data_IF_101093286621
#
_entry.id   IF_101093286621
#
_cell.length_a   1.000
_cell.length_b   1.000
_cell.length_c   1.000
_cell.angle_alpha   90.00
_cell.angle_beta   90.00
_cell.angle_gamma   90.00
#
_symmetry.space_group_name_H-M   'P 1'
#
loop_
_entity.id
_entity.type
_entity.pdbx_description
1 polymer ?
#
# COMPACT_ATOMS: atom_id res chain seq x y z
N UNK A 1 59.94 15.32 36.01
CA UNK A 1 58.47 15.96 35.61
C UNK A 1 58.46 15.91 34.09
N UNK A 2 57.73 14.43 34.09
CA UNK A 2 57.19 14.29 32.88
C UNK A 2 55.71 14.76 32.59
N UNK A 3 55.39 15.04 31.46
CA UNK A 3 53.72 15.37 31.24
C UNK A 3 53.55 14.69 30.06
N UNK A 4 52.70 13.56 31.08
CA UNK A 4 51.70 12.80 30.25
C UNK A 4 51.18 13.38 29.16
N UNK A 5 51.13 13.79 27.61
CA UNK A 5 50.08 13.92 26.96
C UNK A 5 48.77 12.68 26.42
N UNK A 6 47.56 13.37 26.89
CA UNK A 6 46.44 12.59 26.80
C UNK A 6 46.17 12.68 25.14
N UNK A 7 45.60 11.58 24.79
CA UNK A 7 44.96 11.17 23.40
C UNK A 7 44.19 12.23 22.88
N UNK A 8 44.84 12.79 21.39
CA UNK A 8 43.99 13.67 20.95
C UNK A 8 42.71 13.00 19.84
N UNK A 9 41.42 13.33 20.57
CA UNK A 9 40.15 12.38 20.22
C UNK A 9 40.57 13.67 18.54
N UNK A 10 40.27 12.18 17.72
CA UNK A 10 39.91 11.77 16.61
C UNK A 10 38.75 12.92 15.85
N UNK A 11 38.93 13.46 15.16
CA UNK A 11 37.86 14.15 13.91
C UNK A 11 37.13 13.81 13.61
N UNK A 12 36.46 12.42 13.47
CA UNK A 12 35.29 11.78 12.49
C UNK A 12 33.78 11.70 13.83
N UNK A 13 33.37 13.10 13.39
CA UNK A 13 31.90 13.27 14.11
C UNK A 13 31.41 14.82 13.51
N UNK A 14 31.94 15.34 12.41
CA UNK A 14 31.51 16.01 11.75
C UNK A 14 30.12 15.97 11.58
N UNK A 15 28.93 16.35 12.04
CA UNK A 15 27.80 16.09 12.82
C UNK A 15 27.30 16.20 11.07
N UNK A 16 26.32 15.30 10.29
CA UNK A 16 25.04 15.32 9.56
C UNK A 16 24.56 17.00 9.68
N UNK A 17 25.16 17.97 9.15
CA UNK A 17 24.71 19.03 9.34
C UNK A 17 23.53 19.12 7.99
N UNK A 18 22.36 19.65 8.92
CA UNK A 18 20.99 19.84 8.35
C UNK A 18 21.44 20.49 6.66
N UNK A 19 21.33 19.76 5.48
CA UNK A 19 21.48 20.65 4.57
C UNK A 19 20.91 21.61 4.07
N UNK A 20 21.02 22.65 3.56
CA UNK A 20 19.85 23.86 3.14
C UNK A 20 19.40 23.62 2.36
N UNK A 21 18.15 24.13 2.13
CA UNK A 21 17.70 23.99 0.90
C UNK A 21 17.73 24.53 -0.40
N UNK A 22 18.91 24.91 -0.21
CA UNK A 22 19.71 25.91 -0.96
C UNK A 22 20.74 24.26 -1.54
N UNK A 23 21.28 23.63 -0.91
CA UNK A 23 22.47 22.63 -0.93
C UNK A 23 21.98 21.62 -1.40
N UNK A 24 20.25 21.22 -0.68
CA UNK A 24 19.55 19.91 -1.83
C UNK A 24 19.40 20.36 -3.19
N UNK A 25 18.70 21.49 -3.37
CA UNK A 25 18.62 21.82 -4.49
C UNK A 25 19.82 21.72 -5.41
N UNK A 26 21.12 22.23 -5.05
CA UNK A 26 22.23 22.55 -5.49
C UNK A 26 22.80 20.85 -5.81
N UNK A 27 22.57 20.06 -5.14
CA UNK A 27 23.14 18.54 -5.10
C UNK A 27 21.94 17.85 -6.29
N UNK A 28 20.84 18.63 -6.63
CA UNK A 28 20.01 17.99 -7.32
C UNK A 28 20.22 18.58 -8.71
N UNK A 29 20.56 20.13 -8.80
CA UNK A 29 20.98 20.52 -10.06
C UNK A 29 22.48 19.94 -10.66
N UNK A 30 23.03 19.79 -9.68
CA UNK A 30 24.40 19.10 -10.37
C UNK A 30 24.81 17.17 -10.96
N UNK A 31 23.44 16.73 -10.72
CA UNK A 31 23.59 14.90 -10.80
C UNK A 31 23.70 15.00 -12.57
N UNK A 32 24.18 14.63 -13.21
CA UNK A 32 24.28 13.64 -14.59
C UNK A 32 22.83 13.14 -14.34
N UNK A 33 22.07 13.22 -15.73
CA UNK A 33 20.93 12.63 -15.98
C UNK A 33 19.27 13.09 -15.63
N UNK A 34 19.84 14.48 -14.92
CA UNK A 34 18.14 15.10 -14.55
C UNK A 34 17.75 15.79 -16.08
N UNK A 35 16.34 15.61 -16.22
CA UNK A 35 15.64 15.67 -16.98
C UNK A 35 15.16 17.47 -17.41
N UNK A 36 14.80 17.66 -16.25
CA UNK A 36 14.38 19.59 -15.70
C UNK A 36 15.62 20.07 -16.05
N UNK A 37 15.31 21.11 -16.64
CA UNK A 37 16.26 22.33 -16.54
C UNK A 37 16.74 23.13 -15.42
N UNK A 38 17.40 23.50 -14.35
CA UNK A 38 17.10 24.27 -13.65
C UNK A 38 16.23 25.25 -13.02
N UNK A 39 15.97 25.37 -14.13
CA UNK A 39 14.67 26.67 -14.23
C UNK A 39 13.72 25.94 -14.00
N UNK A 40 13.24 24.93 -14.79
CA UNK A 40 12.25 23.92 -14.63
C UNK A 40 12.12 23.60 -13.57
N UNK A 41 12.98 23.12 -12.91
CA UNK A 41 13.21 22.07 -11.13
C UNK A 41 13.14 22.90 -10.15
N UNK A 42 13.57 24.77 -10.44
CA UNK A 42 13.16 25.50 -9.33
C UNK A 42 11.74 25.83 -9.70
N UNK A 43 11.45 25.92 -11.18
CA UNK A 43 9.36 26.31 -10.97
C UNK A 43 8.96 25.08 -10.50
N UNK A 44 8.86 23.98 -10.28
CA UNK A 44 8.13 22.55 -9.70
C UNK A 44 8.70 22.69 -8.33
N UNK A 45 9.53 23.27 -7.86
CA UNK A 45 10.15 22.99 -6.55
C UNK A 45 8.86 24.43 -5.65
N UNK A 46 8.86 25.48 -6.41
CA UNK A 46 8.29 26.38 -6.06
C UNK A 46 6.70 26.24 -5.81
N UNK A 47 6.12 25.67 -7.01
CA UNK A 47 4.86 24.96 -7.18
C UNK A 47 4.53 24.20 -6.07
N UNK A 48 5.28 22.98 -5.94
CA UNK A 48 4.88 21.95 -4.63
C UNK A 48 5.49 22.56 -3.27
N UNK A 49 6.11 24.16 -3.25
CA UNK A 49 6.08 24.81 -1.85
C UNK A 49 5.15 25.16 -1.49
N UNK A 50 4.46 26.17 -2.55
CA UNK A 50 2.66 27.13 -2.37
C UNK A 50 1.77 25.87 -2.19
N UNK A 51 1.89 24.69 -3.19
CA UNK A 51 0.89 23.48 -2.08
C UNK A 51 0.89 23.50 -0.82
N UNK A 52 2.06 22.89 -0.21
CA UNK A 52 2.90 22.51 0.97
C UNK A 52 2.66 23.66 2.16
N UNK A 53 2.46 24.96 1.31
CA UNK A 53 2.21 26.74 2.27
C UNK A 53 1.09 25.96 3.53
N UNK A 54 1.68 26.26 4.80
CA UNK A 54 0.56 26.41 5.98
C UNK A 54 -0.58 27.44 5.86
N UNK A 55 -0.14 28.58 5.10
CA UNK A 55 -0.72 29.94 5.37
C UNK A 55 -1.71 30.17 4.51
N UNK A 56 -1.95 28.64 3.17
CA UNK A 56 -3.14 28.87 2.62
C UNK A 56 -4.24 28.02 3.36
N UNK A 57 -5.37 28.12 2.65
CA UNK A 57 -6.44 27.10 2.56
C UNK A 57 -6.25 25.99 2.22
N UNK A 58 -6.96 24.93 2.53
CA UNK A 58 -7.35 23.54 2.01
C UNK A 58 -8.18 23.57 1.05
N UNK A 59 -8.71 24.35 0.34
CA UNK A 59 -9.09 24.50 -1.13
C UNK A 59 -8.50 25.07 -1.89
N UNK A 60 -7.37 26.08 -1.41
CA UNK A 60 -6.27 26.80 -2.42
C UNK A 60 -5.46 25.91 -2.63
N UNK A 61 -4.87 25.21 -1.89
CA UNK A 61 -3.36 24.46 -1.54
C UNK A 61 -4.22 22.92 -2.51
N UNK A 62 -5.45 22.82 -2.61
CA UNK A 62 -6.53 21.58 -3.46
C UNK A 62 -6.03 22.08 -5.00
N UNK A 63 -6.39 23.14 -5.46
CA UNK A 63 -6.78 24.05 -6.36
C UNK A 63 -4.72 23.99 -7.22
N UNK A 64 -4.19 24.35 -6.18
CA UNK A 64 -2.63 24.38 -6.52
C UNK A 64 -1.90 23.02 -6.80
N UNK A 65 -2.46 21.99 -6.39
CA UNK A 65 -2.35 20.09 -6.13
C UNK A 65 -2.40 19.92 -7.78
N UNK A 66 -3.88 19.85 -8.40
CA UNK A 66 -4.82 19.88 -9.14
C UNK A 66 -3.71 20.33 -10.23
N UNK A 67 -3.14 21.65 -10.49
CA UNK A 67 -1.72 22.39 -11.37
C UNK A 67 -0.83 21.51 -11.84
N UNK A 68 -0.57 21.13 -10.78
CA UNK A 68 1.12 20.33 -10.42
C UNK A 68 0.49 19.06 -11.09
N UNK A 69 -0.63 18.36 -10.75
CA UNK A 69 -1.29 17.56 -10.88
C UNK A 69 -1.10 16.81 -12.80
N UNK A 70 -1.52 17.75 -12.98
CA UNK A 70 -1.95 18.63 -14.21
C UNK A 70 -0.62 18.81 -15.27
N UNK A 71 0.11 19.05 -14.95
CA UNK A 71 1.56 19.26 -15.34
C UNK A 71 2.54 17.66 -15.29
N UNK A 72 2.13 16.66 -14.20
CA UNK A 72 2.70 15.43 -14.20
C UNK A 72 1.78 14.81 -14.91
N UNK A 73 1.21 14.63 -15.57
CA UNK A 73 0.01 13.94 -16.15
C UNK A 73 0.69 14.25 -17.58
N UNK A 74 1.65 15.03 -17.95
CA UNK A 74 1.89 15.66 -19.81
C UNK A 74 3.50 15.43 -19.20
N UNK A 75 4.11 15.44 -18.23
CA UNK A 75 5.61 15.34 -17.94
C UNK A 75 6.05 13.69 -18.26
N UNK A 76 7.05 14.04 -18.70
CA UNK A 76 8.06 12.97 -19.27
C UNK A 76 8.11 11.75 -17.73
N UNK A 77 9.04 10.31 -18.19
CA UNK A 77 8.97 9.21 -16.93
C UNK A 77 10.38 9.85 -16.11
N UNK A 78 11.40 10.83 -16.70
CA UNK A 78 12.69 11.57 -16.44
C UNK A 78 12.00 12.60 -15.60
N UNK A 79 11.05 13.21 -15.80
CA UNK A 79 10.30 14.65 -15.05
C UNK A 79 9.73 14.35 -13.52
N UNK A 80 9.04 13.15 -14.03
CA UNK A 80 7.90 12.42 -13.08
C UNK A 80 9.23 12.36 -11.99
N UNK A 81 10.30 11.24 -12.17
CA UNK A 81 11.19 10.84 -11.26
C UNK A 81 11.99 12.55 -10.18
N UNK A 82 11.98 12.93 -11.51
CA UNK A 82 12.24 14.48 -10.75
C UNK A 82 11.79 15.01 -9.59
N UNK A 83 10.40 15.39 -9.81
CA UNK A 83 9.00 15.34 -9.11
C UNK A 83 9.14 14.83 -7.84
N UNK A 84 9.36 12.90 -7.95
CA UNK A 84 9.38 12.38 -6.48
C UNK A 84 10.74 12.91 -5.55
N UNK A 85 11.50 13.49 -6.73
CA UNK A 85 12.83 13.54 -5.58
C UNK A 85 12.78 14.77 -4.97
N UNK A 86 12.15 15.96 -5.60
CA UNK A 86 11.79 17.26 -4.69
C UNK A 86 10.61 16.59 -3.80
N UNK A 87 10.29 15.74 -4.21
CA UNK A 87 8.76 15.72 -2.78
C UNK A 87 9.53 15.06 -1.87
N UNK A 88 10.55 13.72 -2.05
CA UNK A 88 11.06 12.96 -0.78
C UNK A 88 11.99 13.96 -0.01
N UNK A 89 12.87 14.55 -0.86
CA UNK A 89 14.16 15.46 -0.01
C UNK A 89 14.13 16.84 0.46
N UNK A 90 13.15 17.63 -0.13
CA UNK A 90 12.76 19.09 -0.18
C UNK A 90 11.86 19.05 0.98
N UNK A 91 10.69 18.03 1.38
CA UNK A 91 9.53 18.48 2.42
C UNK A 91 9.78 17.05 3.59
N UNK A 92 11.33 16.87 3.78
CA UNK A 92 11.22 16.43 4.97
C UNK A 92 11.27 17.04 6.08
N UNK A 93 11.25 16.28 7.52
CA UNK A 93 11.38 16.91 9.19
C UNK A 93 11.88 17.97 9.23
N UNK A 94 11.97 18.90 10.19
CA UNK A 94 12.99 19.92 10.19
C UNK A 94 13.82 19.12 11.64
N UNK A 95 15.30 18.69 10.75
CA UNK A 95 16.15 18.13 11.70
C UNK A 95 16.59 18.82 12.91
N UNK A 96 16.32 20.13 13.01
CA UNK A 96 17.06 20.72 14.27
C UNK A 96 15.65 20.60 15.40
N UNK A 97 14.29 21.04 14.66
CA UNK A 97 13.36 20.48 15.41
C UNK A 97 13.32 19.03 15.91
N UNK A 98 13.60 18.25 15.20
CA UNK A 98 13.20 16.88 15.36
C UNK A 98 14.76 16.30 16.94
N UNK A 99 15.80 17.10 17.13
CA UNK A 99 16.65 16.92 17.64
C UNK A 99 16.92 17.53 19.11
N UNK A 100 16.01 18.77 18.91
CA UNK A 100 15.26 19.52 20.37
C UNK A 100 14.48 18.69 21.09
N UNK A 101 13.41 18.47 19.73
CA UNK A 101 12.14 17.77 20.85
C UNK A 101 12.74 15.87 21.18
N UNK A 102 13.96 15.31 20.11
CA UNK A 102 14.21 14.12 21.27
C UNK A 102 15.07 14.36 22.46
N UNK A 103 15.46 15.39 22.27
CA UNK A 103 16.50 15.80 23.58
C UNK A 103 15.41 15.96 24.92
N UNK A 104 14.79 17.00 24.55
CA UNK A 104 13.62 17.17 25.63
C UNK A 104 12.62 16.08 25.76
N UNK A 105 12.71 15.03 25.04
CA UNK A 105 11.77 14.03 25.41
C UNK A 105 12.81 12.95 26.40
N UNK A 106 14.22 12.99 26.13
CA UNK A 106 15.09 12.01 27.15
C UNK A 106 15.02 12.68 28.34
N UNK A 107 15.18 13.48 28.46
CA UNK A 107 15.34 14.39 29.41
C UNK A 107 13.84 14.18 30.58
N UNK A 108 12.78 14.11 29.81
CA UNK A 108 11.34 14.41 30.41
C UNK A 108 11.16 12.58 30.78
N UNK A 109 11.81 11.72 30.85
CA UNK A 109 11.72 10.26 31.09
C UNK A 109 11.87 10.65 32.67
N UNK A 110 10.58 9.37 32.55
CA UNK A 110 10.22 9.26 34.54
C UNK A 110 9.69 10.58 34.92
N UNK A 111 9.47 11.77 34.49
CA UNK A 111 9.01 12.19 35.09
C UNK A 111 7.22 12.51 34.80
N UNK A 112 6.64 13.90 35.55
CA UNK A 112 5.11 14.16 34.95
C UNK A 112 5.42 15.33 33.24
N UNK A 113 6.67 15.38 32.82
CA UNK A 113 6.67 15.93 32.00
C UNK A 113 6.79 15.10 30.73
N UNK A 114 6.93 14.04 31.03
CA UNK A 114 7.05 12.93 29.46
C UNK A 114 6.31 12.87 28.67
N UNK A 115 5.18 12.24 29.31
CA UNK A 115 3.75 12.71 27.95
C UNK A 115 3.55 13.86 27.02
N UNK A 116 3.71 15.06 27.59
CA UNK A 116 3.73 16.57 26.81
C UNK A 116 5.20 16.45 26.06
N UNK A 117 6.22 15.84 26.42
CA UNK A 117 7.22 15.69 25.70
C UNK A 117 7.38 14.59 24.18
N UNK A 118 6.57 13.82 24.89
CA UNK A 118 6.13 12.60 23.90
C UNK A 118 5.59 13.31 22.48
N UNK A 119 4.37 13.93 22.97
CA UNK A 119 3.84 14.14 21.87
C UNK A 119 4.52 15.25 21.32
N UNK A 120 5.08 16.25 21.71
CA UNK A 120 6.35 17.03 20.73
C UNK A 120 7.06 16.08 20.43
N UNK A 121 7.30 15.47 20.20
CA UNK A 121 8.80 14.73 19.41
C UNK A 121 8.05 13.95 18.03
N UNK A 122 6.49 13.59 18.65
CA UNK A 122 5.63 12.88 17.82
C UNK A 122 5.36 14.03 16.46
N UNK A 123 5.11 15.32 17.30
CA UNK A 123 4.57 16.48 15.97
C UNK A 123 5.89 17.17 15.46
N UNK A 124 7.13 16.98 15.82
CA UNK A 124 8.61 17.31 15.10
C UNK A 124 8.82 16.15 13.90
N UNK A 125 8.32 14.88 14.12
CA UNK A 125 8.27 13.83 13.13
C UNK A 125 7.67 14.02 12.15
N UNK A 126 6.31 14.63 12.40
CA UNK A 126 5.47 14.86 11.27
C UNK A 126 5.92 16.40 9.90
N UNK A 127 6.17 15.19 9.01
CA UNK A 127 6.55 16.32 7.85
C UNK A 127 6.14 16.36 7.03
N UNK A 128 6.40 18.44 6.06
CA UNK A 128 6.01 19.06 5.37
C UNK A 128 5.52 18.31 4.00
N UNK A 129 5.79 16.92 3.78
CA UNK A 129 5.46 15.91 3.07
C UNK A 129 3.92 15.30 3.44
N UNK A 130 3.47 14.56 4.26
CA UNK A 130 2.35 14.71 4.94
C UNK A 130 1.24 16.01 4.69
N UNK A 131 1.37 17.06 4.86
CA UNK A 131 -0.04 18.24 3.86
C UNK A 131 0.23 18.15 2.80
N UNK A 132 1.67 18.08 1.94
CA UNK A 132 1.71 18.37 0.66
C UNK A 132 0.62 17.20 0.20
N UNK A 133 1.03 15.99 0.84
CA UNK A 133 0.30 14.66 -0.04
C UNK A 133 -1.29 14.65 0.28
N UNK A 134 -1.72 15.29 1.57
CA UNK A 134 -3.26 15.56 2.00
C UNK A 134 -3.69 16.52 0.66
N UNK A 135 -3.19 17.71 0.61
CA UNK A 135 -3.52 18.65 -0.76
C UNK A 135 -4.06 17.94 -1.67
N UNK A 136 -2.92 16.87 -2.49
CA UNK A 136 -3.18 16.36 -3.35
C UNK A 136 -4.57 15.49 -3.57
N UNK A 137 -4.87 14.53 -2.40
CA UNK A 137 -6.00 13.53 -2.27
C UNK A 137 -6.85 14.78 -2.02
N UNK A 138 -7.16 15.75 -1.65
CA UNK A 138 -8.21 16.93 -1.52
C UNK A 138 -8.59 17.47 -2.75
N UNK A 139 -8.37 17.11 -4.37
CA UNK A 139 -8.62 16.97 -5.39
C UNK A 139 -10.19 16.52 -5.95
N UNK A 140 -10.58 16.59 -6.53
CA UNK A 140 -11.72 15.66 -7.06
C UNK A 140 -11.07 14.51 -7.86
N UNK A 141 -9.94 14.39 -8.85
CA UNK A 141 -9.11 12.84 -9.31
C UNK A 141 -7.98 12.83 -8.33
N UNK A 142 -8.06 13.37 -7.02
CA UNK A 142 -6.59 13.64 -6.22
C UNK A 142 -5.92 12.32 -5.37
N UNK A 143 -6.74 11.62 -4.93
CA UNK A 143 -6.88 10.40 -4.70
C UNK A 143 -6.01 9.15 -6.18
N UNK A 144 -6.59 9.37 -6.92
CA UNK A 144 -6.64 8.61 -8.21
C UNK A 144 -5.22 8.57 -8.50
N UNK A 145 -4.86 10.29 -8.52
CA UNK A 145 -3.78 10.77 -9.49
C UNK A 145 -2.47 10.05 -8.00
N UNK A 146 -3.03 10.17 -6.71
CA UNK A 146 -1.67 9.43 -5.68
C UNK A 146 -1.39 8.35 -5.63
N UNK A 147 -2.40 7.61 -6.06
CA UNK A 147 -2.74 5.87 -6.20
C UNK A 147 -1.53 5.46 -6.87
N UNK A 148 -1.64 6.26 -8.86
CA UNK A 148 -1.21 5.90 -9.82
C UNK A 148 0.72 6.66 -9.99
N UNK A 149 0.76 7.72 -9.32
CA UNK A 149 1.70 7.78 -8.84
C UNK A 149 2.42 7.25 -7.94
N UNK A 150 2.12 7.02 -6.87
CA UNK A 150 3.21 5.57 -6.34
C UNK A 150 2.84 4.24 -7.34
N UNK A 151 2.01 4.11 -7.72
CA UNK A 151 2.24 2.89 -8.61
C UNK A 151 3.51 3.06 -10.25
N UNK A 152 3.46 4.57 -9.97
CA UNK A 152 4.56 4.16 -11.29
C UNK A 152 6.29 4.50 -10.47
N UNK A 153 6.05 5.04 -9.26
CA UNK A 153 7.47 5.43 -8.32
C UNK A 153 7.48 3.76 -7.86
N UNK A 154 7.19 3.14 -7.45
CA UNK A 154 7.19 1.72 -6.91
C UNK A 154 8.70 0.59 -7.27
N UNK A 155 8.86 0.56 -9.01
CA UNK A 155 9.70 0.07 -9.26
C UNK A 155 11.31 0.89 -9.63
N UNK A 156 11.12 2.04 -9.29
CA UNK A 156 12.05 3.12 -9.13
C UNK A 156 13.03 2.66 -7.77
N UNK A 157 12.19 2.22 -6.74
CA UNK A 157 12.83 2.40 -5.40
C UNK A 157 13.73 1.32 -5.66
N UNK A 158 13.79 0.42 -6.44
CA UNK A 158 15.15 -0.82 -6.62
C UNK A 158 16.20 0.10 -6.92
N UNK A 159 16.52 1.17 -7.84
CA UNK A 159 17.85 1.75 -8.65
C UNK A 159 17.74 3.27 -7.46
N UNK A 160 16.71 4.11 -7.00
CA UNK A 160 16.84 5.18 -5.97
C UNK A 160 15.91 5.12 -5.06
N UNK A 161 17.30 4.69 -3.63
CA UNK A 161 16.63 4.93 -2.02
C UNK A 161 16.36 6.22 -1.77
N UNK A 162 16.65 6.96 -2.66
CA UNK A 162 16.36 8.44 -1.98
C UNK A 162 14.51 8.79 -1.99
N UNK A 163 13.92 7.76 -2.69
CA UNK A 163 12.74 7.83 -3.08
C UNK A 163 11.96 7.21 -1.50
N UNK A 164 12.52 6.27 -0.99
CA UNK A 164 11.85 5.58 0.47
C UNK A 164 11.15 6.25 1.52
N UNK A 165 11.58 7.75 1.35
CA UNK A 165 10.82 8.92 2.62
C UNK A 165 9.71 8.78 1.78
N UNK A 166 9.60 8.94 0.58
CA UNK A 166 8.41 9.47 -0.45
C UNK A 166 7.39 8.37 -0.08
N UNK A 167 7.56 6.99 -0.26
CA UNK A 167 7.20 5.54 -0.68
C UNK A 167 6.45 5.77 0.93
N UNK A 168 7.02 5.49 1.99
CA UNK A 168 6.92 5.06 3.01
C UNK A 168 5.67 6.47 3.85
N UNK A 169 5.56 7.45 3.31
CA UNK A 169 4.64 8.82 3.75
C UNK A 169 3.57 8.21 3.09
N UNK A 170 3.65 7.62 1.68
CA UNK A 170 2.25 7.80 0.95
C UNK A 170 1.55 6.54 1.44
N UNK A 171 2.41 5.38 1.67
CA UNK A 171 1.89 3.82 2.55
C UNK A 171 1.39 4.13 3.44
N UNK A 172 1.77 5.39 4.73
CA UNK A 172 0.97 5.36 6.10
C UNK A 172 -0.12 6.35 6.17
N UNK A 173 0.13 6.99 4.87
CA UNK A 173 -1.36 7.99 4.76
C UNK A 173 -2.45 7.03 3.86
N UNK A 174 -2.21 6.11 3.12
CA UNK A 174 -2.99 5.16 2.23
C UNK A 174 -3.27 3.77 3.39
N UNK A 175 -2.78 3.36 4.60
CA UNK A 175 -2.87 2.94 5.11
C UNK A 175 -4.21 3.32 6.47
N UNK A 176 -4.31 4.03 6.70
CA UNK A 176 -5.52 5.21 7.16
C UNK A 176 -6.47 6.10 5.97
N UNK A 177 -6.24 6.09 4.72
CA UNK A 177 -7.33 6.69 3.91
C UNK A 177 -8.28 5.17 3.38
N UNK A 178 -7.48 4.16 3.42
CA UNK A 178 -8.10 3.57 2.60
C UNK A 178 -8.19 2.12 3.65
N UNK A 179 -8.74 2.11 4.74
CA UNK A 179 -8.77 1.56 6.03
C UNK A 179 -10.35 1.02 5.44
N UNK A 180 -10.35 -0.77 6.21
CA UNK A 180 -11.81 -1.31 5.52
C UNK A 180 -12.78 -0.55 6.08
N UNK A 181 -13.24 -0.05 7.19
CA UNK A 181 -14.03 0.54 8.29
C UNK A 181 -14.88 1.97 6.96
N UNK A 182 -13.73 2.62 6.24
CA UNK A 182 -14.15 3.47 4.91
C UNK A 182 -14.07 2.36 3.56
N UNK A 183 -14.20 1.49 3.10
CA UNK A 183 -14.63 0.63 1.83
C UNK A 183 -16.28 0.27 1.80
N UNK A 184 -16.83 0.81 0.98
CA UNK A 184 -18.21 -0.36 0.57
C UNK A 184 -18.10 -1.41 -0.18
N UNK A 185 -18.68 -2.88 0.54
CA UNK A 185 -18.40 -3.91 -0.17
C UNK A 185 -19.56 -3.96 -1.17
N UNK A 186 -19.49 -4.67 -2.15
CA UNK A 186 -20.58 -4.44 -3.45
C UNK A 186 -20.30 -6.07 -3.85
N UNK A 187 -21.67 -6.72 -4.21
CA UNK A 187 -21.60 -7.37 -4.87
C UNK A 187 -21.67 -7.55 -6.23
N UNK A 188 -20.69 -7.82 -6.96
CA UNK A 188 -20.46 -8.23 -8.50
C UNK A 188 -21.78 -9.48 -9.23
N UNK A 189 -21.96 -9.24 -10.28
CA UNK A 189 -22.71 -10.30 -10.47
C UNK A 189 -23.07 -10.61 -12.22
N UNK A 190 -23.77 -11.18 -12.68
CA UNK A 190 -23.72 -11.22 -14.43
C UNK A 190 -24.40 -9.51 -15.11
N UNK A 191 -25.07 -9.05 -14.16
CA UNK A 191 -26.09 -7.91 -14.12
C UNK A 191 -25.14 -6.50 -13.25
N UNK A 192 -24.38 -6.57 -13.00
CA UNK A 192 -23.24 -5.68 -13.06
C UNK A 192 -23.49 -4.67 -14.12
N UNK A 193 -22.67 -3.48 -14.24
CA UNK A 193 -22.34 -2.61 -15.60
C UNK A 193 -21.12 -3.69 -16.12
N UNK A 194 -21.33 -3.87 -17.59
CA UNK A 194 -20.26 -4.41 -18.35
C UNK A 194 -18.44 -3.85 -17.94
N UNK A 195 -18.65 -2.63 -17.63
CA UNK A 195 -17.52 -1.95 -17.72
C UNK A 195 -16.84 -2.52 -15.90
N UNK A 196 -17.45 -3.00 -15.01
CA UNK A 196 -17.13 -3.47 -13.77
C UNK A 196 -16.73 -4.91 -14.29
N UNK A 197 -17.48 -5.56 -14.83
CA UNK A 197 -16.98 -7.26 -15.32
C UNK A 197 -16.09 -6.76 -15.80
N UNK A 198 -15.38 -6.16 -16.89
CA UNK A 198 -14.19 -6.00 -17.99
C UNK A 198 -12.97 -5.59 -16.96
N UNK A 199 -13.48 -4.76 -15.46
CA UNK A 199 -12.12 -4.53 -14.43
C UNK A 199 -12.08 -5.99 -13.75
N UNK A 200 -12.72 -6.96 -13.54
CA UNK A 200 -12.70 -8.24 -12.97
C UNK A 200 -11.83 -8.81 -14.02
N UNK A 201 -12.17 -9.09 -14.88
CA UNK A 201 -11.63 -9.68 -16.05
C UNK A 201 -10.19 -9.40 -15.74
N UNK A 202 -10.36 -7.83 -16.48
CA UNK A 202 -8.31 -7.49 -16.23
C UNK A 202 -7.91 -7.60 -15.31
N UNK A 203 -8.37 -7.25 -13.95
CA UNK A 203 -7.95 -6.95 -12.48
C UNK A 203 -7.67 -8.22 -11.68
N UNK A 204 -8.03 -9.57 -12.08
CA UNK A 204 -8.00 -10.60 -11.56
C UNK A 204 -6.25 -11.28 -11.66
N UNK A 205 -5.94 -11.33 -10.45
CA UNK A 205 -4.02 -11.76 -10.38
C UNK A 205 -3.70 -13.52 -9.71
N UNK A 206 -4.67 -13.77 -9.06
CA UNK A 206 -4.75 -14.79 -8.61
C UNK A 206 -5.09 -16.27 -9.83
N UNK A 207 -6.12 -15.94 -10.52
CA UNK A 207 -6.50 -17.36 -11.65
C UNK A 207 -7.05 -16.27 -12.77
N UNK A 208 -6.31 -16.29 -13.77
CA UNK A 208 -6.48 -15.53 -14.79
C UNK A 208 -7.89 -15.64 -15.70
N UNK A 209 -8.85 -14.86 -15.85
CA UNK A 209 -9.96 -15.01 -16.62
C UNK A 209 -9.87 -14.84 -18.19
N UNK A 210 -9.80 -15.97 -18.34
CA UNK A 210 -9.24 -16.26 -19.89
C UNK A 210 -10.14 -15.60 -21.07
N UNK A 211 -12.10 -15.86 -21.15
CA UNK A 211 -13.07 -15.68 -21.78
C UNK A 211 -13.64 -14.59 -20.89
N UNK A 212 -14.62 -14.85 -22.09
CA UNK A 212 -16.48 -14.16 -21.00
C UNK A 212 -17.45 -15.73 -20.56
N UNK A 213 -16.91 -16.60 -21.35
CA UNK A 213 -17.31 -18.11 -20.02
C UNK A 213 -17.03 -17.89 -19.14
N UNK A 214 -15.84 -17.95 -19.10
CA UNK A 214 -14.74 -18.14 -18.04
C UNK A 214 -15.52 -17.04 -16.53
N UNK A 215 -15.64 -15.95 -17.02
CA UNK A 215 -16.02 -14.54 -16.31
C UNK A 215 -17.69 -14.81 -15.96
N UNK A 216 -18.53 -15.38 -16.80
CA UNK A 216 -19.92 -15.89 -16.64
C UNK A 216 -20.02 -16.87 -15.73
N UNK A 217 -18.90 -17.75 -16.05
CA UNK A 217 -19.06 -18.93 -14.47
C UNK A 217 -18.55 -18.96 -13.33
N UNK A 218 -17.89 -17.73 -13.06
CA UNK A 218 -17.10 -17.36 -11.80
C UNK A 218 -17.94 -16.24 -11.11
N UNK A 219 -19.30 -15.49 -12.20
CA UNK A 219 -20.68 -14.88 -11.23
C UNK A 219 -21.44 -15.86 -11.75
N UNK A 220 -21.74 -17.07 -12.01
CA UNK A 220 -22.79 -18.20 -11.40
C UNK A 220 -23.66 -18.19 -10.21
N UNK A 221 -24.76 -18.97 -10.62
CA UNK A 221 -25.83 -18.42 -9.05
C UNK A 221 -24.70 -19.17 -7.74
N UNK A 222 -24.01 -20.88 -8.30
CA UNK A 222 -23.21 -21.19 -7.01
C UNK A 222 -21.97 -20.12 -7.00
N UNK A 223 -21.41 -19.11 -7.41
CA UNK A 223 -20.66 -17.89 -7.09
C UNK A 223 -20.71 -16.93 -6.36
N UNK A 224 -20.15 -16.29 -5.77
CA UNK A 224 -19.95 -15.16 -5.23
C UNK A 224 -18.96 -14.24 -5.48
N UNK A 225 -19.11 -12.94 -6.19
CA UNK A 225 -17.96 -12.90 -6.48
C UNK A 225 -18.24 -10.68 -5.37
N UNK A 226 -17.21 -10.30 -5.24
CA UNK A 226 -17.58 -9.14 -4.44
C UNK A 226 -16.21 -8.38 -4.30
N UNK A 227 -17.10 -6.88 -4.65
CA UNK A 227 -16.01 -5.64 -4.44
C UNK A 227 -15.48 -5.08 -3.55
N UNK A 228 -14.62 -4.65 -3.17
CA UNK A 228 -14.32 -3.27 -1.95
C UNK A 228 -13.78 -2.20 -3.11
N UNK A 229 -14.53 -1.05 -2.93
CA UNK A 229 -15.02 0.36 -3.08
C UNK A 229 -14.44 1.34 -1.93
N UNK A 230 -13.44 2.31 -2.79
CA UNK A 230 -13.29 3.58 -2.11
C UNK A 230 -14.62 4.46 -2.30
N UNK A 231 -15.14 5.51 -1.66
CA UNK A 231 -15.80 6.65 -2.28
C UNK A 231 -15.19 7.71 -2.53
N UNK A 232 -14.09 7.73 -2.87
CA UNK A 232 -12.87 8.46 -3.31
C UNK A 232 -12.10 8.06 -5.23
N UNK A 233 -12.31 6.82 -5.18
CA UNK A 233 -11.90 6.56 -6.06
C UNK A 233 -13.91 5.70 -6.66
N UNK A 234 -14.50 6.76 -7.64
CA UNK A 234 -15.39 5.68 -8.06
C UNK A 234 -15.53 5.02 -9.03
N UNK A 235 -16.37 3.65 -9.01
CA UNK A 235 -16.29 2.42 -9.70
C UNK A 235 -14.98 2.20 -9.96
N UNK A 236 -14.26 2.49 -9.32
CA UNK A 236 -12.66 1.38 -9.53
C UNK A 236 -12.78 0.56 -8.08
N UNK A 237 -12.37 -0.96 -8.00
CA UNK A 237 -12.30 -1.85 -7.04
C UNK A 237 -11.12 -1.88 -6.73
N UNK A 238 -10.88 -1.77 -5.36
CA UNK A 238 -9.38 -2.06 -4.64
C UNK A 238 -9.17 -3.38 -4.67
N UNK A 239 -10.25 -4.14 -4.00
CA UNK A 239 -10.14 -6.02 -4.36
C UNK A 239 -11.40 -6.61 -4.58
N UNK A 240 -11.16 -7.73 -5.45
CA UNK A 240 -12.09 -8.68 -6.13
C UNK A 240 -11.47 -9.75 -4.98
N UNK A 241 -12.95 -10.32 -4.41
CA UNK A 241 -13.10 -11.37 -3.71
C UNK A 241 -14.08 -12.13 -4.12
N UNK A 242 -13.50 -13.89 -4.61
CA UNK A 242 -14.21 -14.81 -5.30
C UNK A 242 -14.55 -15.73 -4.37
N UNK A 243 -15.47 -15.98 -4.40
CA UNK A 243 -16.06 -17.45 -3.55
C UNK A 243 -16.65 -18.68 -4.07
N UNK A 244 -16.48 -19.65 -4.22
CA UNK A 244 -17.60 -20.76 -4.23
C UNK A 244 -18.23 -21.26 -3.40
N UNK A 245 -19.78 -21.49 -3.63
CA UNK A 245 -20.51 -22.16 -2.13
C UNK A 245 -21.03 -23.89 -2.94
N UNK A 246 -20.18 -24.51 -1.99
CA UNK A 246 -19.92 -25.90 -1.61
C UNK A 246 -20.96 -26.73 -1.12
N UNK A 247 -21.24 -28.01 -0.94
CA UNK A 247 -21.45 -29.05 0.02
C UNK A 247 -20.83 -29.44 0.92
N UNK A 248 -19.18 -29.50 0.19
CA UNK A 248 -17.94 -30.10 1.35
C UNK A 248 -16.61 -29.15 0.99
N UNK A 249 -15.57 -29.58 1.72
CA UNK A 249 -14.38 -28.89 1.39
C UNK A 249 -13.68 -28.66 0.44
N UNK A 250 -13.26 -28.05 -0.68
CA UNK A 250 -12.36 -27.69 -1.92
C UNK A 250 -11.10 -28.36 -1.79
N UNK A 251 -10.67 -28.95 -1.87
CA UNK A 251 -9.18 -29.88 -1.93
C UNK A 251 -8.47 -28.80 -3.23
N UNK A 252 -8.44 -28.85 -3.96
CA UNK A 252 -7.97 -28.38 -5.17
C UNK A 252 -8.62 -27.02 -6.10
N UNK A 253 -8.06 -26.10 -6.66
CA UNK A 253 -8.86 -24.90 -7.58
C UNK A 253 -9.56 -25.18 -8.72
N UNK A 254 -8.61 -26.53 -9.91
CA UNK A 254 -9.15 -26.87 -10.96
C UNK A 254 -10.75 -26.86 -11.13
N UNK A 255 -11.34 -27.57 -10.06
CA UNK A 255 -12.92 -28.01 -10.28
C UNK A 255 -13.60 -26.73 -9.91
N UNK A 256 -13.26 -25.70 -8.99
CA UNK A 256 -13.70 -24.49 -9.53
C UNK A 256 -14.25 -23.83 -10.60
N UNK A 257 -12.85 -24.18 -11.65
CA UNK A 257 -12.36 -23.35 -12.59
C UNK A 257 -12.97 -23.48 -13.79
N UNK A 258 -13.45 -25.35 -13.61
CA UNK A 258 -14.63 -25.66 -14.80
C UNK A 258 -15.59 -25.05 -15.36
N UNK A 259 -15.40 -24.73 -16.26
CA UNK A 259 -16.83 -23.89 -17.11
C UNK A 259 -17.59 -25.01 -17.28
N UNK A 260 -17.20 -26.91 -17.11
CA UNK A 260 -18.26 -27.35 -17.98
C UNK A 260 -18.60 -28.28 -16.62
N UNK A 261 -18.48 -27.83 -15.81
CA UNK A 261 -18.81 -28.71 -14.06
C UNK A 261 -20.66 -28.16 -14.16
N UNK A 262 -21.33 -28.79 -13.11
CA UNK A 262 -22.43 -28.65 -13.12
C UNK A 262 -22.73 -27.73 -11.70
N UNK A 263 -24.03 -26.68 -11.62
CA UNK A 263 -23.90 -25.42 -10.87
C UNK A 263 -24.25 -26.63 -9.43
N UNK A 264 -23.43 -26.14 -8.20
CA UNK A 264 -23.78 -26.95 -7.03
C UNK A 264 -25.23 -26.23 -6.27
N UNK A 265 -26.16 -27.27 -5.82
CA UNK A 265 -27.40 -27.31 -5.47
C UNK A 265 -26.64 -26.12 -4.22
N UNK A 266 -27.74 -24.88 -4.01
CA UNK A 266 -28.11 -23.61 -3.54
C UNK A 266 -27.87 -24.31 -2.20
N UNK A 267 -29.24 -24.87 -1.83
CA UNK A 267 -29.86 -25.46 -1.06
C UNK A 267 -29.18 -26.32 0.19
N UNK A 268 -28.37 -27.05 -0.40
CA UNK A 268 -27.59 -28.20 0.22
C UNK A 268 -26.22 -27.60 0.25
N UNK A 269 -25.63 -26.41 0.19
CA UNK A 269 -24.35 -25.67 0.23
C UNK A 269 -24.09 -25.14 1.42
N UNK A 270 -23.59 -25.48 2.11
CA UNK A 270 -23.15 -25.54 3.68
C UNK A 270 -21.68 -24.76 3.85
N UNK A 271 -20.67 -24.64 2.45
CA UNK A 271 -19.19 -24.48 2.83
C UNK A 271 -19.06 -23.13 1.57
N UNK A 272 -18.45 -22.05 2.07
CA UNK A 272 -18.32 -21.06 1.28
C UNK A 272 -16.70 -20.86 1.24
N UNK A 273 -15.93 -21.28 0.35
CA UNK A 273 -14.26 -21.47 -0.27
C UNK A 273 -13.89 -19.95 -1.14
N UNK A 274 -13.33 -19.03 0.00
CA UNK A 274 -12.14 -17.96 -0.76
C UNK A 274 -11.50 -18.73 -1.67
N UNK A 275 -11.57 -18.50 -2.96
CA UNK A 275 -10.68 -19.37 -4.01
C UNK A 275 -9.84 -18.15 -5.15
N UNK A 276 -10.29 -17.02 -5.12
CA UNK A 276 -9.18 -15.56 -5.19
C UNK A 276 -9.47 -14.55 -4.49
N UNK A 277 -8.83 -13.64 -4.13
CA UNK A 277 -8.61 -12.31 -3.41
C UNK A 277 -7.39 -11.56 -4.21
N UNK A 278 -7.67 -10.69 -4.91
CA UNK A 278 -7.32 -9.96 -5.82
C UNK A 278 -7.24 -8.70 -5.89
N UNK A 279 -6.15 -8.44 -5.36
CA UNK A 279 -5.67 -6.24 -5.54
C UNK A 279 -5.83 -6.17 -6.66
N UNK A 280 -6.76 -5.14 -6.92
CA UNK A 280 -6.30 -4.48 -8.52
C UNK A 280 -5.70 -3.60 -8.46
N UNK A 281 -5.12 -2.19 -7.39
CA UNK A 281 -4.63 -0.80 -7.31
C UNK A 281 -3.06 -1.51 -7.17
N UNK A 282 -1.95 -1.40 -7.93
CA UNK A 282 -0.87 -1.57 -7.92
C UNK A 282 0.12 -0.40 -6.92
N UNK A 283 -0.61 1.04 -6.82
CA UNK A 283 -0.15 1.91 -6.02
C UNK A 283 -0.43 1.61 -4.48
N UNK A 284 -1.34 0.53 -4.29
CA UNK A 284 -1.92 0.34 -2.91
C UNK A 284 -0.88 -0.77 -2.33
N UNK A 285 0.53 -1.11 -3.02
CA UNK A 285 1.00 -2.49 -2.57
C UNK A 285 1.72 -1.95 -1.49
N UNK A 286 1.50 -3.21 -0.53
CA UNK A 286 2.07 -2.84 1.11
C UNK A 286 1.21 -2.23 2.23
N UNK A 287 0.00 -1.53 1.53
CA UNK A 287 -1.32 -1.45 2.10
C UNK A 287 -1.32 -2.42 3.07
N UNK A 288 -1.80 -2.77 3.94
CA UNK A 288 -3.05 -3.89 4.17
C UNK A 288 -4.09 -3.26 5.02
N UNK A 289 -5.14 -3.93 3.95
CA UNK A 289 -6.67 -4.02 4.49
C UNK A 289 -7.06 -4.51 5.90
N UNK A 290 -5.85 -5.19 6.23
CA UNK A 290 -6.53 -6.30 7.42
C UNK A 290 -7.41 -7.78 6.87
N UNK A 291 -7.29 -8.50 7.63
CA UNK A 291 -8.29 -9.60 7.94
C UNK A 291 -9.84 -9.65 8.22
N UNK A 292 -9.79 -8.11 8.31
CA UNK A 292 -11.58 -7.74 8.26
C UNK A 292 -12.35 -7.40 7.04
N UNK A 293 -11.28 -8.00 5.67
CA UNK A 293 -12.37 -8.05 4.46
C UNK A 293 -12.70 -8.45 4.59
N UNK A 294 -12.46 -10.52 4.80
CA UNK A 294 -12.80 -11.50 4.45
C UNK A 294 -14.26 -11.69 5.44
N UNK A 295 -13.96 -11.22 6.43
CA UNK A 295 -15.29 -10.93 8.04
C UNK A 295 -15.75 -10.38 7.41
N UNK A 296 -15.98 -9.19 6.33
CA UNK A 296 -16.94 -8.40 6.08
C UNK A 296 -18.00 -9.75 4.93
N UNK A 297 -17.18 -10.19 3.98
CA UNK A 297 -17.87 -11.04 2.96
C UNK A 297 -18.52 -12.07 4.04
N UNK A 298 -17.88 -12.94 4.68
CA UNK A 298 -18.26 -14.00 5.69
C UNK A 298 -19.84 -13.39 6.11
N UNK A 299 -19.87 -12.30 6.71
CA UNK A 299 -21.06 -11.51 6.93
C UNK A 299 -21.71 -11.52 6.17
N UNK A 300 -22.13 -11.13 4.86
CA UNK A 300 -22.34 -11.07 3.66
C UNK A 300 -22.95 -12.09 3.19
N UNK A 301 -22.24 -13.33 3.25
CA UNK A 301 -22.37 -14.93 3.33
C UNK A 301 -23.30 -15.14 4.20
N UNK A 302 -23.53 -14.96 5.43
CA UNK A 302 -24.40 -15.53 6.68
C UNK A 302 -25.51 -15.16 6.56
N UNK A 303 -25.72 -13.54 5.71
CA UNK A 303 -26.96 -12.75 6.14
C UNK A 303 -27.77 -13.54 4.33
N UNK A 304 -27.19 -13.83 3.52
CA UNK A 304 -27.97 -14.25 2.16
C UNK A 304 -28.03 -15.76 2.43
N UNK A 305 -27.13 -16.78 3.58
CA UNK A 305 -26.96 -17.78 3.25
C UNK A 305 -27.11 -18.54 4.94
N UNK A 306 -27.90 -18.74 5.30
CA UNK A 306 -28.13 -18.99 6.78
C UNK A 306 -27.52 -20.71 7.17
N UNK A 307 -27.56 -21.45 6.14
CA UNK A 307 -27.02 -22.51 5.99
C UNK A 307 -25.38 -22.87 6.05
N UNK A 308 -24.95 -21.52 5.45
CA UNK A 308 -23.26 -21.27 5.28
C UNK A 308 -22.65 -21.59 6.71
N UNK A 309 -21.91 -22.27 7.02
CA UNK A 309 -21.57 -22.44 8.50
C UNK A 309 -19.86 -22.68 8.51
N UNK A 310 -19.76 -23.70 7.19
CA UNK A 310 -17.90 -23.55 7.27
C UNK A 310 -17.17 -22.25 6.25
N UNK A 311 -16.44 -21.40 6.32
CA UNK A 311 -15.53 -20.75 5.70
C UNK A 311 -14.18 -21.41 5.60
N UNK A 312 -13.54 -20.87 4.67
CA UNK A 312 -12.00 -21.52 4.00
C UNK A 312 -11.48 -20.90 3.27
N UNK A 313 -10.16 -20.35 3.16
CA UNK A 313 -9.32 -20.34 2.08
C UNK A 313 -8.54 -21.10 1.53
N UNK A 314 -8.75 -20.74 -0.26
CA UNK A 314 -7.66 -21.80 -0.83
C UNK A 314 -6.75 -21.04 -1.53
N UNK A 315 -5.65 -20.32 -1.33
CA UNK A 315 -4.94 -19.95 -1.36
C UNK A 315 -3.50 -20.06 -1.80
N UNK A 316 -2.98 -19.71 -3.03
CA UNK A 316 -1.78 -20.11 -3.25
C UNK A 316 -0.46 -19.64 -2.01
N UNK A 317 0.49 -20.42 -1.86
CA UNK A 317 1.55 -19.92 -1.18
C UNK A 317 3.03 -19.52 -1.69
N UNK A 318 3.13 -18.59 -2.04
CA UNK A 318 4.34 -18.58 -2.66
C UNK A 318 5.63 -18.98 -2.16
N UNK A 319 6.60 -19.62 -3.04
CA UNK A 319 7.59 -19.80 -2.24
C UNK A 319 7.50 -21.67 -1.73
N UNK A 320 6.26 -22.15 -1.64
CA UNK A 320 6.35 -23.47 -0.20
C UNK A 320 6.47 -24.30 -1.58
N UNK A 321 6.60 -24.54 -2.31
CA UNK A 321 7.30 -25.66 -2.81
C UNK A 321 9.17 -25.68 -3.20
N UNK A 322 9.31 -24.47 -3.00
CA UNK A 322 11.12 -24.68 -2.95
C UNK A 322 11.60 -24.21 -1.42
N UNK A 323 10.42 -23.55 -0.35
CA UNK A 323 10.76 -24.14 0.54
C UNK A 323 10.76 -25.84 1.44
N UNK A 324 9.41 -26.26 0.52
CA UNK A 324 9.38 -27.81 1.19
C UNK A 324 10.61 -28.62 0.92
N UNK A 325 11.29 -28.58 -0.73
CA UNK A 325 12.61 -28.94 -1.11
C UNK A 325 13.36 -28.92 -0.47
N UNK A 326 13.63 -27.80 -0.22
CA UNK A 326 15.08 -27.44 1.17
C UNK A 326 15.09 -27.86 2.51
N UNK A 327 13.68 -28.15 2.71
CA UNK A 327 13.56 -28.89 4.20
C UNK A 327 13.10 -30.27 4.23
N UNK A 328 12.96 -30.84 2.58
CA UNK A 328 12.76 -32.13 3.07
C UNK A 328 13.37 -32.78 4.16
N UNK A 329 14.49 -32.97 4.12
CA UNK A 329 15.03 -34.54 4.90
C UNK A 329 15.05 -34.11 6.57
N UNK A 330 15.04 -32.69 6.82
CA UNK A 330 13.97 -32.41 8.34
C UNK A 330 12.81 -32.34 8.74
N UNK A 331 12.09 -32.66 7.32
CA UNK A 331 10.29 -32.67 7.87
C UNK A 331 10.07 -34.29 8.09
N UNK A 332 10.67 -35.16 7.10
CA UNK A 332 10.69 -36.29 7.13
C UNK A 332 11.50 -36.81 8.65
N UNK A 333 12.56 -36.24 9.00
CA UNK A 333 13.06 -36.68 10.05
C UNK A 333 11.81 -36.29 11.44
N UNK A 334 11.22 -35.17 11.44
CA UNK A 334 10.43 -34.63 12.42
C UNK A 334 8.80 -35.73 12.28
N UNK A 335 8.72 -36.06 11.05
CA UNK A 335 7.55 -37.21 10.77
C UNK A 335 7.59 -38.01 11.17
N UNK A 336 9.01 -39.00 11.16
CA UNK A 336 9.17 -39.87 11.76
C UNK A 336 9.42 -40.24 13.22
N UNK A 337 9.70 -39.01 14.04
CA UNK A 337 9.99 -38.76 14.98
C UNK A 337 8.10 -38.94 15.37
N UNK A 338 7.41 -37.90 15.23
CA UNK A 338 5.87 -37.90 15.65
C UNK A 338 5.16 -39.44 15.49
N UNK A 339 5.23 -39.92 14.25
CA UNK A 339 4.69 -41.51 13.93
C UNK A 339 5.47 -42.08 15.38
N UNK A 340 6.71 -42.45 15.60
CA UNK A 340 7.17 -43.18 16.86
C UNK A 340 6.88 -42.58 18.17
N UNK A 341 6.52 -41.42 18.49
CA UNK A 341 5.91 -40.44 19.99
C UNK A 341 4.00 -41.83 20.00
N UNK A 342 3.48 -41.71 18.53
CA UNK A 342 2.47 -41.33 18.28
C UNK A 342 1.68 -43.54 18.49
N UNK A 343 3.21 -44.43 18.31
CA UNK A 343 2.67 -45.77 18.71
C UNK A 343 3.63 -46.26 20.00
N UNK A 344 3.41 -45.38 21.00
CA UNK A 344 3.86 -45.70 22.38
C UNK A 344 2.98 -45.20 23.48
#
# INVERSE_FOLDING_TARGET
>A
MKKTAGPALSPAAESATARTMRERLGSLLGRQGEALSPRVLRRTLAELQAVGNPLISDVEGARLAAGVAQWYARATAQQRHDCWLLMSEQFAPDVSMLEEARRDYEAALGTPAEAQAEVRLRRAFVSPRTRLLQRFAAFPEGMRFLVDMRAELLPALKSDKRLLALDAELQALFSTWFDVAFLDLQRISWQSPAALVEKLIKYEAVHDITSWADAKNRLDEDRRCYGFFHPRLPGEPLIFVEVALLQEMAASIPPLLDESAAHADLSRANTAIFYSISNTQQGLKGVSFGDSLIKRVVEALRAEFGQIKTFATLSPIPGLRGWVQAHAGELLQAASLRARARAR
#
